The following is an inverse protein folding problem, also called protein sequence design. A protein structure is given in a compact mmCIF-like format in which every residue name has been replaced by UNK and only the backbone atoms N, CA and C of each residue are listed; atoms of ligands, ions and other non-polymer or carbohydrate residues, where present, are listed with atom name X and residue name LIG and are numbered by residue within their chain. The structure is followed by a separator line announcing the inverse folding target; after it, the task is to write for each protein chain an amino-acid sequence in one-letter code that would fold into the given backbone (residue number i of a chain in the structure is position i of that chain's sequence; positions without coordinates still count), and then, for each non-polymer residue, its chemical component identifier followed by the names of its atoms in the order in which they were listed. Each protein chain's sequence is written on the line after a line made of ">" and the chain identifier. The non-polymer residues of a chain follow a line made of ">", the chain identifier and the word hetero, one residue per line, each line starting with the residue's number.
data_IF_265209891796
#
_entry.id   IF_265209891796
#
_cell.length_a   1.000
_cell.length_b   1.000
_cell.length_c   1.000
_cell.angle_alpha   90.00
_cell.angle_beta   90.00
_cell.angle_gamma   90.00
#
_symmetry.space_group_name_H-M   'P 1'
#
loop_
_entity.id
_entity.type
_entity.pdbx_description
1 polymer ?
#
# COMPACT_ATOMS: atom_id res chain seq x y z
N UNK A 1 -4.46 27.63 31.85
CA UNK A 1 -5.83 27.48 31.13
C UNK A 1 -5.66 27.06 29.70
N UNK A 2 -4.99 27.79 28.83
CA UNK A 2 -4.59 27.32 27.26
C UNK A 2 -3.88 26.04 27.57
N UNK A 3 -2.88 25.89 27.99
CA UNK A 3 -1.93 24.90 28.08
C UNK A 3 -2.77 23.63 28.60
N UNK A 4 -3.75 23.56 28.74
CA UNK A 4 -4.74 22.62 29.97
C UNK A 4 -5.30 21.98 28.41
N UNK A 5 -6.20 22.91 27.77
CA UNK A 5 -7.03 22.86 26.48
C UNK A 5 -6.34 22.35 25.53
N UNK A 6 -5.14 22.59 25.39
CA UNK A 6 -4.02 21.91 24.29
C UNK A 6 -3.86 20.57 24.92
N UNK A 7 -3.62 20.41 25.86
CA UNK A 7 -3.29 18.56 26.26
C UNK A 7 -4.40 17.83 26.46
N UNK A 8 -5.60 18.60 26.52
CA UNK A 8 -6.89 17.57 26.40
C UNK A 8 -7.37 17.34 25.21
N UNK A 9 -6.84 18.81 24.07
CA UNK A 9 -7.15 18.15 22.98
C UNK A 9 -6.49 16.94 22.11
N UNK A 10 -5.23 17.35 22.62
CA UNK A 10 -3.80 16.01 21.51
C UNK A 10 -3.93 14.95 22.40
N UNK A 11 -4.42 14.68 24.03
CA UNK A 11 -5.32 13.54 24.66
C UNK A 11 -5.95 12.70 23.77
N UNK A 12 -7.18 13.60 23.68
CA UNK A 12 -8.35 12.96 23.02
C UNK A 12 -7.87 12.47 21.23
N UNK A 13 -7.00 13.13 20.71
CA UNK A 13 -6.42 12.76 19.06
C UNK A 13 -5.68 11.05 19.87
N UNK A 14 -5.07 11.67 20.55
CA UNK A 14 -3.91 10.49 20.97
C UNK A 14 -4.77 9.10 21.21
N UNK A 15 -5.54 9.24 21.48
CA UNK A 15 -6.55 8.48 21.91
C UNK A 15 -7.44 7.77 21.07
N UNK A 16 -7.92 8.45 20.09
CA UNK A 16 -8.55 8.11 18.59
C UNK A 16 -7.98 7.57 17.78
N UNK A 17 -6.32 7.85 17.61
CA UNK A 17 -5.32 7.14 16.63
C UNK A 17 -4.42 5.81 17.30
N UNK A 18 -4.80 5.65 18.68
CA UNK A 18 -4.30 4.81 19.39
C UNK A 18 -4.73 3.14 18.63
N UNK A 19 -5.78 3.04 18.49
CA UNK A 19 -5.99 1.73 17.99
C UNK A 19 -5.60 1.47 16.65
N UNK A 20 -5.28 2.02 15.29
CA UNK A 20 -4.73 2.42 14.55
C UNK A 20 -3.37 2.52 14.13
N UNK A 21 -2.42 2.53 15.55
CA UNK A 21 -1.34 3.39 15.42
C UNK A 21 -0.37 1.99 14.70
N UNK A 22 -0.71 0.87 14.63
CA UNK A 22 0.60 0.14 14.09
C UNK A 22 0.35 0.22 12.41
N UNK A 23 -0.68 0.22 11.93
CA UNK A 23 -1.25 0.76 10.66
C UNK A 23 -0.40 2.07 10.09
N UNK A 24 -0.86 3.06 10.48
CA UNK A 24 -0.25 4.18 10.67
C UNK A 24 1.69 4.31 10.54
N UNK A 25 1.87 3.37 11.72
CA UNK A 25 3.67 4.05 11.06
C UNK A 25 3.92 3.01 10.26
N UNK A 26 3.23 2.12 10.19
CA UNK A 26 3.98 1.20 8.52
C UNK A 26 3.43 1.85 7.40
N UNK A 27 2.78 2.96 6.95
CA UNK A 27 2.50 3.50 6.33
C UNK A 27 3.30 4.68 6.31
N UNK A 28 3.74 5.42 7.10
CA UNK A 28 4.40 6.57 7.35
C UNK A 28 6.32 5.70 6.69
N UNK A 29 6.49 4.84 7.08
CA UNK A 29 7.43 4.00 6.81
C UNK A 29 7.72 4.11 5.63
N UNK A 30 6.53 3.43 5.04
CA UNK A 30 6.68 2.65 3.39
C UNK A 30 6.82 4.33 2.98
N UNK A 31 6.00 5.52 3.14
CA UNK A 31 6.19 6.39 2.33
C UNK A 31 7.91 7.30 2.61
N UNK A 32 8.50 7.51 3.46
CA UNK A 32 9.83 7.39 3.75
C UNK A 32 10.57 6.57 3.18
N UNK A 33 9.97 5.31 2.95
CA UNK A 33 11.37 4.79 1.50
C UNK A 33 10.92 5.10 0.31
N UNK A 34 9.66 5.10 0.17
CA UNK A 34 9.50 5.51 -1.14
C UNK A 34 10.10 6.95 -1.47
N UNK A 35 9.77 8.11 -0.77
CA UNK A 35 10.58 9.32 -0.40
C UNK A 35 12.09 9.30 -0.49
N UNK A 36 12.68 8.89 0.06
CA UNK A 36 14.13 8.14 -0.03
C UNK A 36 14.78 7.70 -1.46
N UNK A 37 13.80 6.51 -1.80
CA UNK A 37 13.96 5.90 -3.03
C UNK A 37 13.93 6.65 -4.45
N UNK A 38 12.52 8.25 -4.15
CA UNK A 38 12.42 8.28 -5.45
C UNK A 38 13.86 9.74 -5.76
N UNK A 39 14.22 10.10 -4.54
CA UNK A 39 15.11 11.38 -4.23
C UNK A 39 16.37 10.28 -4.86
N UNK A 40 16.49 9.63 -4.32
CA UNK A 40 18.17 9.14 -4.41
C UNK A 40 18.14 8.63 -5.89
N UNK A 41 16.56 8.03 -6.69
CA UNK A 41 16.75 7.61 -8.34
C UNK A 41 17.13 8.89 -9.03
N UNK A 42 16.74 10.15 -8.55
CA UNK A 42 16.43 11.28 -9.37
C UNK A 42 18.06 12.04 -9.33
N UNK A 43 18.63 12.18 -8.06
CA UNK A 43 19.97 12.15 -7.73
C UNK A 43 20.62 11.36 -8.72
N UNK A 44 20.63 10.02 -8.58
CA UNK A 44 21.90 9.13 -9.82
C UNK A 44 21.33 9.50 -11.38
N UNK A 45 20.26 9.92 -11.57
CA UNK A 45 19.89 9.71 -12.72
C UNK A 45 20.43 11.89 -13.32
N UNK A 46 20.68 12.86 -12.53
CA UNK A 46 20.75 13.99 -12.96
C UNK A 46 19.52 15.07 -13.29
N UNK A 47 18.37 14.05 -12.37
CA UNK A 47 17.08 14.69 -12.95
C UNK A 47 16.68 15.92 -11.68
N UNK A 48 16.65 16.90 -11.57
CA UNK A 48 15.98 17.73 -10.58
C UNK A 48 14.87 17.78 -9.99
N UNK A 49 14.65 17.50 -8.27
CA UNK A 49 14.24 17.56 -7.80
C UNK A 49 13.26 18.56 -7.87
N UNK A 50 11.74 17.94 -8.39
CA UNK A 50 11.10 19.30 -8.40
C UNK A 50 10.12 19.80 -7.02
N UNK A 51 9.53 20.86 -6.31
CA UNK A 51 8.69 21.26 -5.67
C UNK A 51 7.56 20.27 -5.07
N UNK A 52 7.00 19.99 -6.33
CA UNK A 52 6.07 19.31 -6.50
C UNK A 52 5.71 17.74 -6.13
N UNK A 53 6.86 17.29 -6.51
CA UNK A 53 7.03 15.85 -6.10
C UNK A 53 7.17 15.72 -4.09
N UNK A 54 8.08 16.63 -3.43
CA UNK A 54 7.65 16.86 -1.89
C UNK A 54 6.24 17.04 -1.72
N UNK A 55 5.38 18.09 -2.36
CA UNK A 55 4.07 18.38 -1.96
C UNK A 55 3.68 17.00 -2.18
N UNK A 56 3.84 15.91 -3.12
CA UNK A 56 3.29 14.68 -3.74
C UNK A 56 3.23 14.05 -2.11
N UNK A 57 4.71 13.76 -1.77
CA UNK A 57 5.24 13.03 -0.54
C UNK A 57 4.06 13.54 0.95
N UNK A 58 4.92 14.82 0.96
CA UNK A 58 3.55 15.55 1.98
C UNK A 58 1.82 15.06 1.86
N UNK A 59 1.31 15.04 0.76
CA UNK A 59 -0.13 14.79 0.42
C UNK A 59 -0.27 13.42 0.45
N UNK A 60 -0.02 12.38 0.21
CA UNK A 60 0.34 10.94 0.71
C UNK A 60 0.76 10.48 2.16
N UNK A 61 1.18 11.29 2.76
CA UNK A 61 1.73 11.75 4.77
C UNK A 61 0.32 11.67 4.95
N UNK A 62 -0.84 12.74 4.84
CA UNK A 62 -1.82 13.47 5.32
C UNK A 62 -2.87 12.17 4.96
N UNK A 63 -3.18 12.03 3.84
CA UNK A 63 -4.33 11.74 3.49
C UNK A 63 -4.45 9.98 3.41
N UNK A 64 -2.99 9.32 3.58
CA UNK A 64 -3.18 7.78 3.88
C UNK A 64 -3.50 7.54 5.24
N UNK A 65 -3.58 8.71 5.93
CA UNK A 65 -3.36 8.42 7.11
C UNK A 65 -4.67 8.67 7.86
N UNK A 66 -5.83 9.72 7.01
CA UNK A 66 -6.87 9.47 6.95
C UNK A 66 -7.83 8.61 6.57
N UNK A 67 -7.12 8.03 5.49
CA UNK A 67 -8.36 7.19 4.69
C UNK A 67 -8.37 5.56 5.74
N UNK A 68 -7.06 5.76 6.05
CA UNK A 68 -6.63 4.50 7.57
C UNK A 68 -7.63 4.81 8.70
N UNK A 69 -8.21 5.75 9.48
CA UNK A 69 -8.54 6.81 10.35
C UNK A 69 -10.29 6.05 10.16
N UNK A 70 -10.13 6.72 8.94
CA UNK A 70 -11.99 6.59 8.36
C UNK A 70 -12.31 5.07 7.97
N UNK A 71 -11.48 4.05 7.37
CA UNK A 71 -11.81 2.79 7.15
C UNK A 71 -11.78 2.18 8.40
N UNK A 72 -10.83 2.82 9.76
CA UNK A 72 -10.93 1.62 10.67
C UNK A 72 -12.31 2.21 11.66
N UNK A 73 -12.85 3.42 11.26
CA UNK A 73 -14.23 3.84 12.15
C UNK A 73 -15.14 3.14 11.06
N UNK A 74 -15.08 3.44 10.03
CA UNK A 74 -16.35 1.89 9.06
C UNK A 74 -16.25 1.01 9.61
N UNK A 75 -14.88 -0.02 9.94
CA UNK A 75 -14.80 -1.01 9.86
C UNK A 75 -15.33 -1.37 11.45
N UNK A 76 -14.96 -0.34 12.59
CA UNK A 76 -15.56 -0.87 13.80
C UNK A 76 -17.07 -0.64 13.82
N UNK A 77 -17.98 0.34 13.17
CA UNK A 77 -19.28 1.07 13.49
C UNK A 77 -20.12 0.84 12.64
N UNK A 78 -19.89 0.19 11.07
CA UNK A 78 -20.66 -0.14 10.46
C UNK A 78 -20.40 -1.12 9.66
N UNK A 79 -19.21 -2.00 9.46
CA UNK A 79 -19.03 -3.40 8.94
C UNK A 79 -18.23 -4.02 9.60
N UNK A 80 -18.53 -4.28 10.79
CA UNK A 80 -17.70 -4.96 12.13
C UNK A 80 -17.43 -6.84 11.41
N UNK A 81 -18.09 -7.24 10.66
CA UNK A 81 -17.73 -8.22 10.02
C UNK A 81 -16.59 -8.74 8.64
N UNK A 82 -16.61 -7.31 8.09
CA UNK A 82 -15.39 -6.81 7.33
C UNK A 82 -14.13 -5.91 7.71
N UNK A 83 -12.92 -7.37 7.04
CA UNK A 83 -11.92 -6.18 7.86
C UNK A 83 -11.56 -5.08 6.87
N UNK A 84 -12.18 -3.84 6.48
CA UNK A 84 -12.06 -2.65 5.43
C UNK A 84 -10.63 -2.26 6.32
N UNK A 85 -10.67 -1.73 7.26
CA UNK A 85 -8.83 -1.61 7.35
C UNK A 85 -8.11 -1.86 6.79
N UNK A 86 -7.85 -3.92 7.07
CA UNK A 86 -6.33 -4.04 6.61
C UNK A 86 -7.06 -4.43 4.77
N UNK A 87 -7.70 -4.27 4.39
CA UNK A 87 -7.91 -3.96 2.86
C UNK A 87 -7.43 -2.79 2.22
N UNK A 88 -8.06 -1.79 2.45
CA UNK A 88 -7.59 -0.10 2.34
C UNK A 88 -6.14 -0.14 2.17
N UNK A 89 -5.74 -0.40 4.12
CA UNK A 89 -4.38 -0.39 4.19
C UNK A 89 -3.43 -0.90 2.90
N UNK A 90 -3.43 -2.74 2.73
CA UNK A 90 -3.13 -3.46 2.19
C UNK A 90 -3.58 -2.87 0.89
N UNK A 91 -3.94 -2.28 0.16
CA UNK A 91 -4.01 -1.58 -1.08
C UNK A 91 -3.25 -0.47 -0.98
N UNK A 92 -2.93 0.64 -0.20
CA UNK A 92 -1.96 1.68 -0.17
C UNK A 92 -1.03 0.86 0.16
N UNK A 93 -0.34 0.22 0.94
CA UNK A 93 1.00 -0.42 0.95
C UNK A 93 1.33 -0.97 -0.09
N UNK A 94 0.74 -1.76 -1.50
CA UNK A 94 1.03 -2.30 -2.46
C UNK A 94 1.08 -0.76 -3.54
N UNK A 95 0.56 -0.19 -3.44
CA UNK A 95 1.00 1.13 -4.31
C UNK A 95 2.45 2.23 -3.77
N UNK A 96 2.78 1.73 -2.36
CA UNK A 96 3.97 2.33 -2.15
C UNK A 96 4.98 1.28 -2.25
N UNK A 97 4.90 0.34 -2.02
CA UNK A 97 5.43 -0.58 -2.87
C UNK A 97 6.00 -0.80 -4.19
N UNK A 98 5.10 -0.59 -5.21
CA UNK A 98 5.07 -0.19 -6.28
C UNK A 98 6.06 0.89 -7.09
N UNK A 99 5.68 1.87 -6.26
CA UNK A 99 6.30 3.06 -6.39
C UNK A 99 8.20 3.05 -5.88
N UNK A 100 8.52 2.20 -5.14
CA UNK A 100 9.81 1.97 -4.62
C UNK A 100 10.20 1.07 -5.85
N UNK A 101 9.68 0.12 -6.24
CA UNK A 101 10.24 -0.67 -7.38
C UNK A 101 10.21 -0.28 -8.86
N UNK A 102 9.65 0.62 -8.34
CA UNK A 102 9.55 1.90 -9.92
C UNK A 102 10.72 2.61 -9.94
N UNK A 103 11.08 3.10 -8.65
CA UNK A 103 12.67 3.91 -8.50
C UNK A 103 13.64 3.00 -8.10
N UNK A 104 13.34 1.84 -7.57
CA UNK A 104 14.43 0.78 -7.52
C UNK A 104 14.96 0.65 -9.53
N UNK A 105 14.00 0.18 -10.05
CA UNK A 105 14.37 0.24 -11.24
C UNK A 105 15.40 1.26 -12.33
N UNK A 106 14.67 2.28 -12.17
CA UNK A 106 15.43 3.51 -12.15
C UNK A 106 16.96 3.69 -11.81
N UNK A 107 17.39 3.22 -10.55
CA UNK A 107 18.71 3.31 -9.81
C UNK A 107 18.99 2.05 -10.68
N UNK A 108 19.16 0.92 -11.15
CA UNK A 108 19.81 -0.19 -11.54
C UNK A 108 19.84 -0.86 -12.48
N UNK A 109 18.01 -0.33 -13.37
CA UNK A 109 18.00 -0.54 -14.75
C UNK A 109 17.76 -2.37 -14.51
N UNK A 110 17.58 -2.94 -13.02
CA UNK A 110 16.97 -3.76 -13.04
C UNK A 110 15.12 -3.87 -12.83
N UNK A 111 14.42 -4.94 -13.81
CA UNK A 111 12.98 -4.79 -13.13
C UNK A 111 12.25 -5.83 -12.36
N UNK A 112 12.12 -5.28 -11.01
CA UNK A 112 11.98 -6.50 -10.01
C UNK A 112 10.91 -6.15 -9.57
N UNK A 113 9.71 -5.78 -10.25
CA UNK A 113 7.93 -5.82 -10.14
C UNK A 113 7.88 -6.83 -11.39
N UNK A 114 9.00 -6.74 -12.55
CA UNK A 114 8.53 -7.63 -13.63
C UNK A 114 9.01 -9.30 -13.05
N UNK A 115 10.38 -9.05 -12.41
CA UNK A 115 10.66 -10.57 -11.74
C UNK A 115 9.91 -11.41 -11.04
N UNK A 116 9.22 -10.29 -9.89
CA UNK A 116 7.96 -10.80 -8.89
C UNK A 116 6.59 -11.18 -9.67
N UNK A 117 6.19 -10.66 -10.81
CA UNK A 117 5.16 -10.94 -11.31
C UNK A 117 5.34 -12.28 -12.12
N UNK A 118 6.68 -12.25 -13.17
CA UNK A 118 7.04 -13.40 -13.58
C UNK A 118 6.86 -15.15 -12.84
N UNK A 119 7.66 -14.43 -11.02
CA UNK A 119 7.46 -15.41 -10.04
C UNK A 119 6.13 -15.71 -10.21
N UNK A 120 5.34 -14.75 -9.79
CA UNK A 120 3.80 -15.48 -9.54
C UNK A 120 3.23 -16.25 -10.64
N UNK A 121 3.72 -15.76 -11.59
CA UNK A 121 3.15 -16.59 -13.06
C UNK A 121 3.46 -17.84 -13.08
N UNK A 122 4.50 -18.25 -12.48
CA UNK A 122 5.59 -19.59 -12.65
C UNK A 122 5.09 -20.54 -11.59
N UNK A 123 5.03 -20.04 -10.44
CA UNK A 123 5.19 -20.91 -9.38
C UNK A 123 4.02 -21.37 -8.74
N UNK A 124 2.77 -20.67 -8.59
CA UNK A 124 1.38 -21.67 -8.40
C UNK A 124 0.54 -21.24 -9.16
N UNK A 125 -0.08 -19.89 -9.57
CA UNK A 125 -1.47 -19.54 -9.87
C UNK A 125 -2.02 -20.12 -11.31
N UNK A 126 -0.77 -20.40 -12.19
CA UNK A 126 -1.70 -21.37 -13.91
C UNK A 126 -2.08 -22.25 -13.46
N UNK A 127 -1.45 -23.19 -13.08
CA UNK A 127 -1.86 -24.46 -12.61
C UNK A 127 -3.01 -24.80 -11.82
N UNK A 128 -3.50 -23.55 -10.68
CA UNK A 128 -4.77 -23.90 -10.34
C UNK A 128 -6.05 -23.09 -10.52
N UNK A 129 -5.27 -21.97 -11.52
CA UNK A 129 -6.37 -21.19 -12.68
C UNK A 129 -6.85 -22.09 -13.97
N UNK A 130 -5.99 -22.92 -14.68
CA UNK A 130 -6.40 -23.85 -15.33
C UNK A 130 -7.19 -24.58 -15.04
N UNK A 131 -7.08 -25.25 -13.87
CA UNK A 131 -7.65 -26.42 -13.09
C UNK A 131 -9.08 -25.66 -12.83
N UNK A 132 -8.97 -24.46 -12.67
CA UNK A 132 -10.43 -23.62 -12.18
C UNK A 132 -11.56 -23.31 -13.05
N UNK A 133 -10.69 -23.13 -14.75
CA UNK A 133 -11.21 -22.35 -15.65
C UNK A 133 -12.19 -23.84 -16.48
N UNK A 134 -11.11 -24.72 -15.85
CA UNK A 134 -11.87 -25.88 -16.88
C UNK A 134 -13.48 -26.32 -16.37
N UNK A 135 -14.15 -25.89 -17.29
CA UNK A 135 -15.75 -26.47 -16.93
C UNK A 135 -15.84 -27.84 -17.31
N UNK A 136 -15.96 -28.43 -16.39
CA UNK A 136 -16.29 -30.16 -16.07
C UNK A 136 -17.29 -30.53 -17.35
N UNK A 137 -18.10 -29.72 -18.37
CA UNK A 137 -19.33 -30.09 -19.36
C UNK A 137 -18.11 -30.81 -20.59
N UNK A 138 -16.44 -31.23 -20.38
CA UNK A 138 -16.27 -31.25 -21.89
C UNK A 138 -15.19 -32.29 -21.36
N UNK A 139 -15.77 -33.19 -20.25
CA UNK A 139 -15.31 -34.79 -20.46
C UNK A 139 -16.23 -35.60 -20.72
N UNK A 140 -16.99 -35.68 -21.91
CA UNK A 140 -18.18 -36.63 -22.39
C UNK A 140 -18.05 -36.79 -23.87
N UNK A 141 -17.25 -36.46 -24.55
CA UNK A 141 -16.73 -36.82 -25.86
C UNK A 141 -15.83 -37.20 -26.45
N UNK A 142 -15.14 -38.15 -25.39
CA UNK A 142 -13.31 -38.67 -25.28
C UNK A 142 -13.88 -40.19 -25.53
N UNK A 143 -14.69 -40.91 -25.32
CA UNK A 143 -15.02 -42.07 -25.10
C UNK A 143 -16.11 -42.10 -26.59
N UNK A 144 -15.37 -42.49 -27.72
CA UNK A 144 -16.09 -43.79 -28.50
C UNK A 144 -15.04 -43.90 -29.55
#
# INVERSE_FOLDING_TARGET
>A
METEKITKVLFWVCTILAPVQGMMVTMIFLIIVDFITGSYASFKNGVAIRSYRIMHTISKFFIYNLVILAAYFMEKHILEEIPLLKIIAGFIAIAEIKSILENFNKIYGVNPFKALTNLLKNTALKDTLDQLSEDPSKKKKKKV
#
